data_IF_293512782013
#
_entry.id   IF_293512782013
#
_cell.length_a   1.000
_cell.length_b   1.000
_cell.length_c   1.000
_cell.angle_alpha   90.00
_cell.angle_beta   90.00
_cell.angle_gamma   90.00
#
_symmetry.space_group_name_H-M   'P 1'
#
loop_
_entity.id
_entity.type
_entity.pdbx_description
1 polymer ?
#
# COMPACT_ATOMS: atom_id res chain seq x y z
N UNK A 1 -11.45 3.50 18.30
CA UNK A 1 -10.52 3.27 17.00
C UNK A 1 -11.08 2.57 16.09
N UNK A 2 -11.06 2.77 15.12
CA UNK A 2 -11.28 2.35 13.77
C UNK A 2 -9.99 1.43 13.06
N UNK A 3 -10.11 0.37 13.61
CA UNK A 3 -8.82 -0.63 13.01
C UNK A 3 -8.65 -0.69 11.65
N UNK A 4 -7.08 0.17 11.35
CA UNK A 4 -6.33 0.53 9.48
C UNK A 4 -5.80 -1.38 9.76
N UNK A 5 -6.10 -2.17 10.42
CA UNK A 5 -5.39 -3.35 10.52
C UNK A 5 -6.21 -4.22 9.35
N UNK A 6 -6.34 -4.40 8.22
CA UNK A 6 -7.01 -5.27 7.11
C UNK A 6 -6.33 -5.45 5.96
N UNK A 7 -6.79 -5.90 4.95
CA UNK A 7 -5.94 -6.38 3.73
C UNK A 7 -7.19 -5.57 2.70
N UNK A 8 -6.00 -4.77 2.02
CA UNK A 8 -6.16 -4.11 0.74
C UNK A 8 -5.98 -4.62 -0.41
N UNK A 9 -6.57 -4.35 -1.67
CA UNK A 9 -6.57 -4.83 -2.65
C UNK A 9 -6.83 -3.55 -3.92
N UNK A 10 -5.83 -4.03 -4.71
CA UNK A 10 -6.22 -2.75 -5.95
C UNK A 10 -5.30 -2.54 -6.86
N UNK A 11 -4.95 -1.91 -7.58
CA UNK A 11 -4.39 -1.80 -8.59
C UNK A 11 -3.75 -0.77 -9.46
N UNK A 12 -2.25 -0.54 -9.20
CA UNK A 12 -1.37 0.83 -9.21
C UNK A 12 -0.78 0.85 -11.03
N UNK A 13 -1.42 1.96 -11.44
CA UNK A 13 -0.44 2.04 -12.57
C UNK A 13 0.52 1.92 -13.00
N UNK A 14 1.30 1.10 -13.82
CA UNK A 14 0.51 1.12 -15.01
C UNK A 14 -0.17 -0.25 -15.45
N UNK A 15 -0.92 -1.29 -14.46
CA UNK A 15 -1.72 -2.35 -14.26
C UNK A 15 -0.90 -3.29 -13.29
N UNK A 16 -0.38 -2.84 -12.71
CA UNK A 16 0.74 -3.68 -11.36
C UNK A 16 -0.73 -4.03 -10.43
N UNK A 17 -1.07 -5.45 -10.22
CA UNK A 17 -2.05 -6.02 -9.10
C UNK A 17 -1.36 -5.70 -7.47
N UNK A 18 -1.61 -4.88 -6.37
CA UNK A 18 -1.17 -5.07 -5.57
C UNK A 18 -2.21 -4.99 -4.12
N UNK A 19 -1.84 -6.16 -3.40
CA UNK A 19 -2.36 -6.07 -1.85
C UNK A 19 -1.62 -6.12 -0.68
N UNK A 20 -2.17 -5.18 -0.13
CA UNK A 20 -1.68 -4.46 1.27
C UNK A 20 -2.01 -5.17 2.21
N UNK A 21 -1.70 -6.07 3.35
CA UNK A 21 -2.35 -6.23 4.79
C UNK A 21 -1.44 -5.37 5.87
N UNK A 22 -1.94 -4.47 6.19
CA UNK A 22 -1.89 -3.91 7.24
C UNK A 22 -2.39 -5.10 8.66
N UNK A 23 -1.27 -5.43 9.67
CA UNK A 23 -1.73 -5.90 10.65
C UNK A 23 -1.38 -4.97 11.71
N UNK A 24 -2.28 -5.12 12.67
CA UNK A 24 -2.65 -4.76 14.11
C UNK A 24 -1.22 -4.76 15.40
N UNK A 25 0.08 -5.03 15.14
CA UNK A 25 1.24 -5.32 15.73
C UNK A 25 2.15 -4.29 14.93
N UNK A 26 1.08 -3.16 13.96
CA UNK A 26 2.17 -2.25 13.36
C UNK A 26 3.42 -2.87 12.12
N UNK A 27 2.86 -4.19 11.87
CA UNK A 27 3.62 -4.45 10.77
C UNK A 27 2.67 -4.29 9.32
N UNK A 28 3.62 -4.77 7.88
CA UNK A 28 2.87 -4.99 7.06
C UNK A 28 2.94 -5.71 6.05
N UNK A 29 2.47 -6.56 5.14
CA UNK A 29 2.56 -7.28 4.14
C UNK A 29 2.78 -6.04 2.31
N UNK A 30 3.29 -6.16 1.91
CA UNK A 30 2.68 -5.52 0.14
C UNK A 30 3.88 -6.91 -0.62
N UNK A 31 2.33 -7.10 -1.57
CA UNK A 31 2.40 -8.24 -2.58
C UNK A 31 2.37 -7.41 -3.61
N UNK A 32 3.18 -7.36 -4.37
CA UNK A 32 2.67 -6.34 -5.94
C UNK A 32 3.21 -7.73 -7.23
N UNK A 33 2.00 -8.32 -7.93
CA UNK A 33 2.12 -8.67 -8.86
C UNK A 33 2.28 -8.08 -10.03
N UNK A 34 3.28 -8.27 -10.94
CA UNK A 34 3.36 -7.58 -12.23
C UNK A 34 2.75 -7.96 -13.41
N UNK A 35 2.01 -7.65 -14.34
CA UNK A 35 1.28 -7.83 -15.48
C UNK A 35 2.24 -9.49 -16.11
N UNK A 36 1.63 -10.26 -16.90
CA UNK A 36 2.29 -11.77 -17.54
C UNK A 36 3.30 -11.46 -18.18
N UNK A 37 3.31 -10.58 -18.79
CA UNK A 37 4.61 -9.90 -19.27
C UNK A 37 6.24 -9.81 -18.97
N UNK A 38 6.19 -9.71 -17.67
CA UNK A 38 6.84 -9.84 -16.84
C UNK A 38 6.99 -11.15 -15.76
N UNK A 39 5.95 -11.58 -15.38
CA UNK A 39 5.53 -12.54 -14.40
C UNK A 39 6.30 -12.51 -13.46
N UNK A 40 6.51 -10.99 -12.79
CA UNK A 40 7.45 -10.71 -11.89
C UNK A 40 6.67 -10.57 -10.39
N UNK A 41 7.04 -10.89 -9.36
CA UNK A 41 5.93 -11.29 -7.98
C UNK A 41 6.76 -10.50 -6.93
N UNK A 42 6.56 -9.37 -6.34
CA UNK A 42 7.55 -8.86 -5.27
C UNK A 42 6.98 -9.14 -3.75
N UNK A 43 7.69 -9.21 -2.69
CA UNK A 43 7.28 -9.61 -1.28
C UNK A 43 7.87 -8.55 -0.49
N UNK A 44 6.95 -7.45 0.25
CA UNK A 44 7.83 -6.74 0.72
C UNK A 44 6.91 -6.90 2.34
N UNK A 45 7.54 -6.80 3.61
CA UNK A 45 7.42 -6.82 4.75
C UNK A 45 8.48 -5.63 5.29
N UNK A 46 7.83 -4.82 6.37
CA UNK A 46 7.70 -3.91 7.08
C UNK A 46 6.78 -3.39 8.29
N UNK A 47 7.49 -2.77 8.93
CA UNK A 47 6.76 -1.62 9.93
C UNK A 47 5.64 -0.62 9.18
N UNK A 48 4.65 -0.19 9.62
CA UNK A 48 4.19 1.22 8.98
C UNK A 48 4.07 1.99 10.00
N UNK A 49 3.68 3.26 9.79
CA UNK A 49 3.44 4.39 10.50
C UNK A 49 1.82 4.89 9.65
N UNK A 50 0.80 5.47 10.96
CA UNK A 50 0.32 6.32 10.47
C UNK A 50 -0.03 8.32 11.02
N UNK A 51 0.76 8.62 10.06
CA UNK A 51 0.86 10.00 9.93
C UNK A 51 -0.96 10.94 10.12
N UNK A 52 -0.40 12.49 11.03
CA UNK A 52 -1.97 13.07 10.65
C UNK A 52 -2.37 13.07 9.00
N UNK A 53 -3.43 13.55 9.22
CA UNK A 53 -4.61 13.60 7.86
C UNK A 53 -4.19 12.41 7.05
N UNK A 54 -4.44 10.78 7.64
CA UNK A 54 -4.78 9.65 7.36
C UNK A 54 -3.73 8.88 6.17
N UNK A 55 -2.64 9.49 6.38
CA UNK A 55 -1.32 9.40 5.97
C UNK A 55 -1.26 8.08 6.09
N UNK A 56 -0.79 6.93 5.14
CA UNK A 56 -0.05 5.80 5.89
C UNK A 56 1.19 5.73 5.33
N UNK A 57 2.11 5.81 6.04
CA UNK A 57 3.58 5.14 5.63
C UNK A 57 4.06 3.72 5.62
N UNK A 58 4.84 3.19 4.57
CA UNK A 58 5.52 2.10 4.48
C UNK A 58 6.75 2.31 4.49
N UNK A 59 7.47 1.94 5.72
CA UNK A 59 8.58 1.94 6.05
C UNK A 59 9.08 0.87 4.94
N UNK A 60 10.19 1.02 3.93
CA UNK A 60 11.01 0.00 3.43
C UNK A 60 12.17 -0.40 3.74
N UNK A 61 12.51 -1.78 4.12
CA UNK A 61 13.37 -2.14 5.21
C UNK A 61 14.52 -2.14 4.48
N UNK A 62 14.96 -2.01 3.25
CA UNK A 62 16.43 -2.00 2.62
C UNK A 62 17.31 -1.13 2.24
N UNK A 63 16.41 0.30 1.76
CA UNK A 63 17.11 1.59 1.18
C UNK A 63 16.94 3.10 1.70
N UNK A 64 16.03 2.47 2.95
CA UNK A 64 15.34 4.18 3.67
C UNK A 64 14.22 4.54 3.16
N UNK A 65 13.86 4.29 1.80
CA UNK A 65 12.95 4.87 1.21
C UNK A 65 11.68 4.70 1.72
N UNK A 66 10.70 5.38 1.67
CA UNK A 66 9.06 5.55 2.49
C UNK A 66 8.14 5.52 1.39
N UNK A 67 7.38 4.44 1.59
CA UNK A 67 6.25 4.60 0.65
C UNK A 67 4.89 5.26 1.02
N UNK A 68 4.32 6.52 0.55
CA UNK A 68 3.45 7.16 1.49
C UNK A 68 1.91 7.20 0.36
N UNK A 69 1.49 6.50 1.43
CA UNK A 69 -0.30 6.52 0.53
C UNK A 69 -1.29 7.85 1.29
N UNK A 70 -2.12 8.22 0.85
CA UNK A 70 -3.35 8.96 1.45
C UNK A 70 -4.38 8.49 0.91
N UNK A 71 -5.30 8.27 2.46
CA UNK A 71 -6.43 7.70 1.79
C UNK A 71 -7.15 9.36 1.76
N UNK A 72 -7.43 9.42 0.03
CA UNK A 72 -8.76 10.40 -0.47
C UNK A 72 -9.65 9.83 -0.10
N UNK A 73 -10.52 9.89 0.87
CA UNK A 73 -11.94 9.35 1.20
C UNK A 73 -12.95 10.01 -0.71
N UNK A 74 -13.71 9.57 -0.57
CA UNK A 74 -14.30 9.18 -2.30
C UNK A 74 -14.46 10.89 -2.88
N UNK A 75 -13.43 11.52 -3.68
CA UNK A 75 -13.43 12.27 -4.71
C UNK A 75 -12.78 12.01 -6.00
N UNK A 76 -13.87 11.72 -7.05
CA UNK A 76 -13.48 11.14 -7.94
C UNK A 76 -12.67 11.77 -9.05
N UNK A 77 -11.33 12.65 -8.73
CA UNK A 77 -10.29 13.24 -10.17
C UNK A 77 -9.42 12.59 -9.98
N UNK A 78 -9.21 11.70 -10.93
CA UNK A 78 -7.67 11.25 -11.60
C UNK A 78 -6.38 10.93 -10.83
N UNK A 79 -6.71 10.18 -9.82
CA UNK A 79 -5.95 9.65 -9.13
C UNK A 79 -4.81 7.94 -9.99
N UNK A 80 -3.76 8.31 -9.97
CA UNK A 80 -3.00 7.24 -9.96
C UNK A 80 -2.50 6.31 -8.90
N UNK A 81 -3.66 6.02 -7.99
CA UNK A 81 -3.47 5.57 -6.69
C UNK A 81 -4.77 5.01 -6.07
N UNK A 82 -4.65 3.92 -5.49
CA UNK A 82 -5.76 3.47 -4.49
C UNK A 82 -6.40 4.37 -3.83
N UNK A 83 -7.40 3.63 -3.92
CA UNK A 83 -9.04 5.07 -3.66
C UNK A 83 -9.40 4.24 -2.12
N UNK A 84 -9.04 4.02 -1.12
CA UNK A 84 -9.39 3.89 0.19
C UNK A 84 -10.13 5.17 0.78
#
# INVERSE_FOLDING_TARGET
MDSIAGTYNGVLPPNVETTLTLNADGTYLLIQSYNEKQNKQEWLKGSFHVLDYNILMLVYPSNGDNLFYKSEGCQPYYSDRFVW
#
